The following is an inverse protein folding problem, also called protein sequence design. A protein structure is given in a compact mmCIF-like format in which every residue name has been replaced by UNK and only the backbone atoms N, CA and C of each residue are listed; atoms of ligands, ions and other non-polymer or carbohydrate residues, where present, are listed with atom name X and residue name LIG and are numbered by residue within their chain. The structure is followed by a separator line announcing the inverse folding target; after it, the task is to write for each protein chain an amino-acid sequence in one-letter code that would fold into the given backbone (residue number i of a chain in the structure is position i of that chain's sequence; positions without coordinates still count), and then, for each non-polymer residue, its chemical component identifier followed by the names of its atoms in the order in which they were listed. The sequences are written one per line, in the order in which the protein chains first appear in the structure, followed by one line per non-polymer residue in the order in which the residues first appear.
data_IF_023395336105
#
_entry.id   IF_023395336105
#
_cell.length_a   1.000
_cell.length_b   1.000
_cell.length_c   1.000
_cell.angle_alpha   90.00
_cell.angle_beta   90.00
_cell.angle_gamma   90.00
#
_symmetry.space_group_name_H-M   'P 1'
#
loop_
_entity.id
_entity.type
_entity.pdbx_description
1 polymer ?
#
# COMPACT_ATOMS: atom_id res chain seq x y z
N UNK A 1 35.46 17.87 15.41
CA UNK A 1 34.19 17.23 15.96
C UNK A 1 34.51 15.99 15.57
N UNK A 2 34.40 15.16 16.54
CA UNK A 2 34.56 13.62 16.07
C UNK A 2 33.86 12.80 16.02
N UNK A 3 33.52 12.13 14.47
CA UNK A 3 32.29 11.45 14.33
C UNK A 3 32.45 10.14 15.19
N UNK A 4 31.93 9.66 15.76
CA UNK A 4 31.56 8.68 16.99
C UNK A 4 30.94 7.37 15.82
N UNK A 5 32.01 6.74 15.47
CA UNK A 5 31.74 5.40 14.08
C UNK A 5 30.48 4.98 15.36
N UNK A 6 29.36 4.88 14.70
CA UNK A 6 28.28 4.04 15.19
C UNK A 6 28.50 2.61 14.70
N UNK A 7 28.71 1.58 15.93
CA UNK A 7 28.70 0.40 15.46
C UNK A 7 27.71 0.20 14.40
N UNK A 8 28.62 -0.32 13.41
CA UNK A 8 27.98 -0.94 12.49
C UNK A 8 26.90 -2.39 13.10
N UNK A 9 25.71 -2.08 13.33
CA UNK A 9 25.08 -3.13 13.79
C UNK A 9 24.81 -4.62 12.48
N UNK A 10 25.01 -5.16 12.44
CA UNK A 10 25.18 -6.67 11.46
C UNK A 10 23.82 -6.35 10.72
N UNK A 11 23.62 -6.90 9.55
CA UNK A 11 21.96 -6.70 9.31
C UNK A 11 21.07 -7.91 9.42
N UNK A 12 20.01 -7.73 10.05
CA UNK A 12 19.24 -8.49 10.74
C UNK A 12 19.09 -9.96 10.13
N UNK A 13 19.16 -11.26 10.18
CA UNK A 13 18.61 -12.51 9.31
C UNK A 13 17.17 -12.21 8.38
N UNK A 14 16.92 -12.17 7.16
CA UNK A 14 15.45 -12.41 6.65
C UNK A 14 14.88 -13.47 7.18
N UNK A 15 15.22 -14.66 7.50
CA UNK A 15 14.79 -15.68 8.24
C UNK A 15 14.32 -15.38 10.04
N UNK A 16 15.16 -14.21 10.55
CA UNK A 16 14.57 -13.97 11.72
C UNK A 16 13.53 -13.20 12.05
N UNK A 17 13.27 -11.95 10.29
CA UNK A 17 12.44 -11.07 10.30
C UNK A 17 11.16 -11.89 10.01
N UNK A 18 11.09 -12.74 9.05
CA UNK A 18 9.96 -13.98 8.63
C UNK A 18 9.40 -14.34 9.76
N UNK A 19 9.93 -15.22 10.24
CA UNK A 19 9.54 -16.28 11.59
C UNK A 19 9.42 -15.45 12.31
N UNK A 20 9.89 -13.87 13.14
CA UNK A 20 8.84 -12.94 14.23
C UNK A 20 7.77 -12.59 13.41
N UNK A 21 7.77 -12.38 12.21
CA UNK A 21 6.82 -11.67 11.23
C UNK A 21 5.11 -12.62 11.29
N UNK A 22 5.52 -13.99 11.17
CA UNK A 22 4.35 -14.78 11.13
C UNK A 22 3.93 -14.98 12.65
N UNK A 23 5.18 -15.33 13.92
CA UNK A 23 4.68 -15.73 15.34
C UNK A 23 3.66 -14.34 15.43
N UNK A 24 4.30 -13.34 15.76
CA UNK A 24 3.62 -11.84 16.45
C UNK A 24 2.16 -12.06 15.86
N UNK A 25 2.47 -12.03 14.45
CA UNK A 25 0.91 -12.02 13.10
C UNK A 25 -0.16 -12.76 13.76
N UNK A 26 0.16 -14.39 13.61
CA UNK A 26 -0.66 -14.86 14.61
C UNK A 26 -1.39 -15.11 15.77
N UNK A 27 -0.49 -14.69 16.81
CA UNK A 27 -0.27 -14.21 18.20
C UNK A 27 -1.34 -12.99 17.91
N UNK A 28 -1.20 -11.52 17.17
CA UNK A 28 -2.37 -10.76 16.85
C UNK A 28 -3.75 -11.53 16.58
N UNK A 29 -3.93 -11.81 15.46
CA UNK A 29 -5.31 -12.44 14.53
C UNK A 29 -5.09 -13.72 15.44
N UNK A 30 -6.31 -14.70 15.96
CA UNK A 30 -6.28 -15.15 16.38
C UNK A 30 -7.32 -16.68 15.12
N UNK A 31 -7.82 -16.08 14.34
CA UNK A 31 -8.05 -16.62 13.01
C UNK A 31 -6.79 -17.28 12.00
N UNK A 32 -6.04 -17.06 12.82
CA UNK A 32 -4.68 -17.05 11.79
C UNK A 32 -3.67 -18.26 12.87
N UNK A 33 -3.99 -18.52 14.22
CA UNK A 33 -3.50 -18.93 15.06
C UNK A 33 -2.64 -20.27 14.59
N UNK A 34 -2.04 -20.57 14.22
CA UNK A 34 -1.70 -22.05 14.08
C UNK A 34 -2.05 -22.41 12.55
N UNK A 35 -2.35 -21.64 11.77
CA UNK A 35 -2.08 -21.75 10.19
C UNK A 35 -1.63 -20.65 9.10
N UNK A 36 -1.17 -19.95 9.87
CA UNK A 36 -0.23 -18.85 9.18
C UNK A 36 1.29 -19.26 8.48
N UNK A 37 1.27 -18.83 7.52
CA UNK A 37 2.35 -19.67 6.88
C UNK A 37 3.22 -18.31 5.89
N UNK A 38 4.69 -18.14 5.92
CA UNK A 38 4.87 -17.24 4.31
C UNK A 38 5.99 -18.00 3.76
N UNK A 39 5.74 -18.37 2.55
CA UNK A 39 6.63 -18.60 1.66
C UNK A 39 7.35 -17.78 0.86
N UNK A 40 8.81 -17.67 0.74
CA UNK A 40 9.47 -16.92 -0.09
C UNK A 40 9.91 -17.77 -1.16
N UNK A 41 8.91 -17.31 -1.99
CA UNK A 41 9.04 -17.80 -3.71
C UNK A 41 10.56 -17.97 -4.48
N UNK A 42 11.45 -17.41 -3.99
CA UNK A 42 12.85 -17.43 -4.03
C UNK A 42 13.29 -18.37 -4.41
N UNK A 43 13.63 -18.67 -3.09
CA UNK A 43 14.32 -20.06 -2.77
C UNK A 43 13.55 -21.26 -2.49
N UNK A 44 12.17 -20.93 -2.11
CA UNK A 44 11.09 -22.02 -1.70
C UNK A 44 11.17 -22.24 0.04
N UNK A 45 12.04 -21.34 0.35
CA UNK A 45 11.77 -21.60 2.12
C UNK A 45 10.60 -21.20 2.35
N UNK A 46 9.68 -21.74 3.48
CA UNK A 46 8.66 -21.76 4.15
C UNK A 46 8.98 -21.57 5.70
N UNK A 47 8.09 -20.39 6.17
CA UNK A 47 8.58 -19.87 7.62
C UNK A 47 7.52 -19.69 8.40
N UNK A 48 7.45 -20.36 9.42
CA UNK A 48 6.15 -20.32 10.72
C UNK A 48 5.63 -22.19 10.65
N UNK A 49 6.50 -22.67 10.18
CA UNK A 49 5.71 -24.18 9.85
C UNK A 49 6.09 -25.00 11.24
N UNK A 50 6.59 -24.56 12.39
CA UNK A 50 6.50 -24.60 13.81
C UNK A 50 5.48 -24.39 14.55
N UNK A 51 4.76 -23.39 14.13
CA UNK A 51 3.61 -22.94 14.59
C UNK A 51 2.43 -23.21 14.55
N UNK A 52 2.31 -24.28 13.37
CA UNK A 52 1.29 -24.75 12.75
C UNK A 52 0.71 -25.60 14.06
N UNK A 53 -0.91 -25.47 13.90
CA UNK A 53 -1.82 -26.70 14.81
C UNK A 53 -1.97 -27.76 13.88
N UNK A 54 -1.74 -28.68 14.02
CA UNK A 54 -2.24 -30.71 13.45
C UNK A 54 -3.40 -30.67 13.63
N UNK A 55 -3.98 -30.17 14.53
CA UNK A 55 -5.84 -29.91 14.60
C UNK A 55 -6.55 -29.63 13.53
N UNK A 56 -5.79 -28.10 13.05
CA UNK A 56 -5.90 -26.97 12.04
C UNK A 56 -5.98 -27.45 10.82
N UNK A 57 -4.76 -27.96 10.59
CA UNK A 57 -4.10 -27.95 8.82
C UNK A 57 -4.97 -29.74 8.74
N UNK A 58 -4.61 -29.97 7.25
CA UNK A 58 -4.83 -31.08 6.72
C UNK A 58 -3.88 -31.46 6.24
N UNK A 59 -2.43 -31.31 5.97
CA UNK A 59 -1.20 -31.46 5.44
C UNK A 59 -0.09 -31.40 6.45
N UNK A 60 0.26 -32.23 6.67
CA UNK A 60 1.38 -32.62 7.69
C UNK A 60 2.59 -31.35 7.56
N UNK A 61 3.05 -30.60 8.37
CA UNK A 61 4.01 -29.94 8.76
C UNK A 61 5.28 -30.09 7.43
N UNK A 62 5.52 -31.44 7.40
CA UNK A 62 7.14 -32.18 7.17
C UNK A 62 6.68 -32.16 5.55
N UNK A 63 5.31 -31.89 4.97
CA UNK A 63 4.78 -32.01 3.88
C UNK A 63 4.66 -30.46 3.28
N UNK A 64 5.15 -29.18 3.90
CA UNK A 64 4.30 -28.62 3.36
C UNK A 64 5.29 -27.81 2.25
N UNK A 65 7.04 -27.62 2.24
CA UNK A 65 7.15 -26.68 1.60
C UNK A 65 7.44 -27.71 0.10
N UNK A 66 6.36 -29.14 0.33
CA UNK A 66 6.51 -29.72 -1.57
C UNK A 66 5.33 -29.54 -1.61
N UNK A 67 4.06 -29.44 -0.74
CA UNK A 67 2.88 -29.02 -1.07
C UNK A 67 2.62 -27.31 -1.69
N UNK A 68 3.20 -26.57 -0.87
CA UNK A 68 3.75 -25.01 -1.60
C UNK A 68 4.36 -25.03 -2.59
N UNK A 69 5.46 -25.58 -2.69
CA UNK A 69 5.88 -26.41 -3.92
C UNK A 69 5.04 -26.23 -5.35
N UNK A 70 4.37 -27.08 -5.21
CA UNK A 70 3.72 -27.07 -5.97
C UNK A 70 2.01 -26.51 -6.55
N UNK A 71 1.76 -25.47 -5.29
CA UNK A 71 0.64 -24.75 -5.29
C UNK A 71 0.74 -23.40 -6.84
N UNK A 72 -0.60 -23.53 -7.40
CA UNK A 72 -0.51 -22.91 -8.15
C UNK A 72 -0.43 -21.13 -8.22
N UNK A 73 -0.40 -20.65 -6.95
CA UNK A 73 -0.04 -19.27 -6.67
C UNK A 73 2.14 -19.32 -6.72
N UNK A 74 2.30 -19.83 -6.57
CA UNK A 74 4.09 -20.16 -6.99
C UNK A 74 4.24 -20.21 -8.58
N UNK A 75 3.50 -21.15 -9.03
CA UNK A 75 3.56 -21.51 -10.68
C UNK A 75 3.51 -20.06 -11.23
N UNK A 76 2.35 -18.99 -10.60
CA UNK A 76 1.95 -18.00 -11.15
C UNK A 76 3.23 -16.84 -11.13
N UNK A 77 3.50 -16.77 -9.52
CA UNK A 77 4.74 -15.47 -9.44
C UNK A 77 5.57 -16.12 -10.17
N UNK A 78 6.20 -17.50 -10.45
CA UNK A 78 7.94 -17.89 -10.74
C UNK A 78 7.58 -17.39 -12.51
N UNK A 79 6.03 -16.94 -12.92
CA UNK A 79 6.23 -16.75 -14.32
C UNK A 79 5.73 -14.95 -14.38
N UNK A 80 5.50 -14.45 -12.98
CA UNK A 80 5.33 -13.39 -13.15
C UNK A 80 6.09 -12.19 -12.06
N UNK A 81 7.34 -12.56 -12.09
CA UNK A 81 8.25 -12.08 -11.45
C UNK A 81 7.98 -10.36 -11.19
N UNK A 82 7.42 -9.66 -11.85
CA UNK A 82 7.03 -8.33 -11.39
C UNK A 82 5.73 -8.33 -10.49
N UNK A 83 5.13 -9.22 -10.10
CA UNK A 83 4.31 -9.58 -9.06
C UNK A 83 5.44 -9.66 -7.95
N UNK A 84 4.88 -8.94 -6.61
CA UNK A 84 5.96 -8.49 -5.50
C UNK A 84 5.34 -9.71 -4.46
N UNK A 85 3.96 -9.97 -4.39
CA UNK A 85 3.72 -10.56 -3.17
C UNK A 85 2.19 -11.24 -3.32
N UNK A 86 1.76 -12.28 -2.87
CA UNK A 86 0.02 -12.42 -2.72
C UNK A 86 -0.33 -13.39 -1.48
N UNK A 87 -1.46 -12.97 -1.04
CA UNK A 87 -2.15 -13.75 -0.13
C UNK A 87 -3.02 -15.05 -0.44
N UNK A 88 -2.98 -15.96 0.49
CA UNK A 88 -4.17 -17.27 0.10
C UNK A 88 -4.50 -17.88 1.59
N UNK A 89 -5.64 -18.14 1.05
CA UNK A 89 -6.40 -19.03 1.99
C UNK A 89 -6.78 -20.28 1.41
N UNK A 90 -5.44 -21.28 1.61
CA UNK A 90 -5.82 -22.62 1.05
C UNK A 90 -6.68 -23.66 2.03
N UNK A 91 -8.00 -23.37 1.50
CA UNK A 91 -8.94 -24.32 2.00
C UNK A 91 -8.54 -26.14 2.37
N UNK A 92 -7.78 -26.28 0.96
CA UNK A 92 -7.75 -27.84 0.67
C UNK A 92 -6.50 -28.25 2.24
N UNK A 93 -5.61 -27.43 2.50
CA UNK A 93 -4.80 -27.64 3.22
C UNK A 93 -5.04 -27.05 4.70
N UNK A 94 -6.04 -26.00 4.68
CA UNK A 94 -6.18 -25.19 6.23
C UNK A 94 -5.68 -24.16 6.92
N UNK A 95 -4.51 -23.78 5.99
CA UNK A 95 -3.31 -23.00 5.64
C UNK A 95 -3.43 -21.47 5.22
N UNK A 96 -3.29 -20.27 5.75
CA UNK A 96 -3.17 -18.72 5.50
C UNK A 96 -1.78 -19.06 5.24
N UNK A 97 -1.76 -18.50 3.60
CA UNK A 97 -0.30 -18.33 3.07
C UNK A 97 0.06 -17.42 2.84
N UNK A 98 1.10 -16.19 2.98
CA UNK A 98 1.44 -15.32 2.65
C UNK A 98 3.20 -15.83 1.51
N UNK A 99 2.33 -15.46 -0.22
CA UNK A 99 3.50 -15.89 -1.05
C UNK A 99 4.74 -14.47 -1.16
N UNK A 100 5.78 -14.72 -0.64
CA UNK A 100 6.74 -13.40 -0.09
C UNK A 100 7.21 -13.49 -2.20
N UNK A 101 7.56 -12.75 -2.77
CA UNK A 101 8.06 -12.54 -4.36
C UNK A 101 8.30 -10.86 -4.68
N UNK A 102 9.20 -10.60 -3.93
CA UNK A 102 9.99 -9.48 -3.70
C UNK A 102 11.53 -9.27 -4.21
N UNK A 103 12.03 -8.99 -5.37
CA UNK A 103 13.40 -8.88 -5.90
C UNK A 103 13.88 -7.82 -5.09
N UNK A 104 13.90 -7.83 -3.63
CA UNK A 104 15.23 -6.89 -3.04
C UNK A 104 16.41 -8.06 -3.39
N UNK A 105 17.15 -6.85 -3.94
CA UNK A 105 18.72 -7.32 -4.29
C UNK A 105 19.06 -7.13 -2.59
N UNK A 106 19.73 -8.82 -2.23
CA UNK A 106 20.59 -9.03 -0.52
C UNK A 106 21.42 -8.43 -0.79
N UNK A 107 22.32 -7.37 -1.80
CA UNK A 107 23.51 -6.23 -1.87
C UNK A 107 22.57 -5.28 -1.36
N UNK A 108 21.28 -4.85 -1.46
CA UNK A 108 20.87 -3.59 -1.46
C UNK A 108 20.22 -3.89 0.24
N UNK A 109 20.17 -4.61 0.60
CA UNK A 109 19.96 -5.31 2.00
C UNK A 109 20.95 -4.77 3.16
N UNK A 110 22.34 -5.04 2.25
CA UNK A 110 23.43 -4.63 3.29
C UNK A 110 23.70 -3.31 3.19
N UNK A 111 23.43 -2.29 2.04
CA UNK A 111 23.71 -1.05 2.03
C UNK A 111 22.74 0.29 2.39
N UNK A 112 21.19 -0.57 2.56
CA UNK A 112 20.14 0.44 2.54
C UNK A 112 19.07 -0.75 3.32
N UNK A 113 19.64 -1.13 4.28
CA UNK A 113 19.09 -2.29 5.26
C UNK A 113 17.44 -1.56 5.66
N UNK A 114 17.62 -0.57 6.09
CA UNK A 114 16.86 -0.10 6.81
C UNK A 114 15.41 0.54 5.78
N UNK A 115 15.44 0.91 4.63
CA UNK A 115 14.85 1.07 3.85
C UNK A 115 14.06 -0.44 3.11
N UNK A 116 14.86 -1.22 2.79
CA UNK A 116 14.16 -2.67 2.43
C UNK A 116 13.56 -3.17 3.45
N UNK A 117 13.82 -3.33 4.66
CA UNK A 117 13.15 -3.90 5.80
C UNK A 117 11.47 -2.99 5.88
N UNK A 118 12.15 -1.49 5.87
CA UNK A 118 9.99 -0.76 5.83
C UNK A 118 9.67 -1.94 4.29
N UNK A 119 10.15 -1.43 3.09
CA UNK A 119 9.36 -2.18 2.37
C UNK A 119 8.49 -3.28 2.34
N UNK A 120 9.75 -4.48 2.86
CA UNK A 120 9.81 -5.34 2.94
C UNK A 120 8.59 -5.77 3.96
N UNK A 121 8.51 -5.24 5.35
CA UNK A 121 7.53 -5.59 6.20
C UNK A 121 5.54 -4.72 5.82
N UNK A 122 5.92 -3.46 4.41
CA UNK A 122 5.10 -3.07 4.78
C UNK A 122 4.03 -4.03 3.58
N UNK A 123 5.15 -4.54 2.87
CA UNK A 123 4.58 -5.65 1.44
C UNK A 123 3.82 -6.65 2.70
N UNK A 124 4.47 -7.19 3.36
CA UNK A 124 4.06 -8.43 4.41
C UNK A 124 2.46 -8.02 4.82
N UNK A 125 2.78 -6.83 5.47
CA UNK A 125 1.29 -6.72 6.33
C UNK A 125 0.27 -6.12 5.30
N UNK A 126 0.56 -5.58 4.38
CA UNK A 126 -0.72 -5.71 3.30
C UNK A 126 -1.52 -7.16 2.66
N UNK A 127 -0.56 -7.83 2.32
CA UNK A 127 -1.25 -9.53 2.36
C UNK A 127 -1.44 -10.05 3.92
N UNK A 128 -0.84 -9.57 4.87
CA UNK A 128 -1.79 -10.05 6.22
C UNK A 128 -3.03 -8.85 6.48
N UNK A 129 -2.92 -8.54 5.58
CA UNK A 129 -4.61 -7.56 5.68
C UNK A 129 -5.40 -7.89 5.06
N UNK A 130 -5.33 -8.68 4.10
CA UNK A 130 -6.02 -9.72 3.37
C UNK A 130 -6.70 -10.39 4.00
N UNK A 131 -5.88 -11.57 4.44
CA UNK A 131 -5.96 -12.57 5.41
C UNK A 131 -6.74 -12.20 6.67
N UNK A 132 -6.46 -11.23 7.69
CA UNK A 132 -6.62 -11.06 8.61
C UNK A 132 -7.63 -10.19 8.78
N UNK A 133 -8.02 -9.18 7.58
CA UNK A 133 -9.40 -8.46 8.27
C UNK A 133 -10.50 -8.76 7.27
N UNK A 134 -11.50 -8.62 8.21
CA UNK A 134 -13.14 -9.00 7.33
C UNK A 134 -13.27 -7.93 6.10
N UNK A 135 -13.31 -8.28 4.63
CA UNK A 135 -13.94 -8.04 3.30
C UNK A 135 -12.19 -7.76 3.01
N UNK A 136 -11.04 -8.28 3.03
CA UNK A 136 -10.11 -7.74 2.57
C UNK A 136 -9.70 -9.23 2.14
N UNK A 137 -9.63 -9.86 2.13
CA UNK A 137 -10.01 -11.51 1.05
C UNK A 137 -11.10 -10.69 -0.09
N UNK A 138 -10.52 -11.96 -1.48
CA UNK A 138 -11.40 -11.52 -2.60
C UNK A 138 -11.28 -12.63 -3.54
N UNK A 139 -11.44 -12.86 -4.53
CA UNK A 139 -11.73 -14.21 -5.41
C UNK A 139 -10.85 -13.31 -6.81
N UNK A 140 -11.67 -11.76 -6.51
CA UNK A 140 -11.07 -11.27 -8.33
C UNK A 140 -10.50 -9.85 -7.91
N UNK A 141 -9.64 -9.38 -8.52
CA UNK A 141 -9.15 -8.02 -8.00
C UNK A 141 -9.96 -6.76 -8.99
N UNK A 142 -10.41 -7.35 -9.73
CA UNK A 142 -11.23 -6.20 -11.07
C UNK A 142 -12.34 -5.88 -10.42
N UNK A 143 -13.39 -6.41 -8.93
CA UNK A 143 -14.55 -6.47 -8.94
C UNK A 143 -14.48 -5.17 -7.69
N UNK A 144 -15.84 -4.91 -7.54
CA UNK A 144 -15.94 -4.07 -6.51
C UNK A 144 -15.78 -4.24 -5.28
N UNK A 145 -15.90 -5.79 -4.78
CA UNK A 145 -15.04 -6.32 -3.59
C UNK A 145 -13.47 -6.19 -3.25
N UNK A 146 -12.99 -6.81 -4.90
CA UNK A 146 -11.82 -6.48 -5.11
C UNK A 146 -11.17 -5.28 -4.51
N UNK A 147 -11.44 -4.51 -5.46
CA UNK A 147 -11.03 -3.00 -5.12
C UNK A 147 -10.71 -2.69 -3.55
N UNK A 148 -12.23 -3.05 -2.61
CA UNK A 148 -12.18 -2.50 -1.24
C UNK A 148 -11.14 -3.53 -0.83
N UNK A 149 -11.15 -4.97 -0.73
CA UNK A 149 -9.90 -5.58 -0.31
C UNK A 149 -8.37 -4.84 -0.53
N UNK A 150 -8.13 -4.72 -1.38
CA UNK A 150 -7.07 -3.55 -1.69
C UNK A 150 -6.80 -2.58 -0.99
N UNK A 151 -8.07 -1.92 -0.29
CA UNK A 151 -8.18 -0.57 -0.05
C UNK A 151 -7.88 -1.09 1.29
N UNK A 152 -8.47 -1.83 1.86
CA UNK A 152 -8.12 -2.33 3.65
C UNK A 152 -7.04 -2.81 3.73
N UNK A 153 -6.44 -3.87 2.84
CA UNK A 153 -5.10 -4.43 2.84
C UNK A 153 -3.44 -3.10 2.87
N UNK A 154 -4.00 -2.43 1.85
CA UNK A 154 -3.45 -0.86 1.61
C UNK A 154 -3.18 0.27 3.13
N UNK A 155 -4.48 0.30 3.71
CA UNK A 155 -4.84 1.39 5.17
C UNK A 155 -3.97 0.46 5.99
N UNK A 156 -4.28 -1.32 6.32
CA UNK A 156 -3.79 -1.84 7.27
C UNK A 156 -1.90 -1.61 7.17
N UNK A 157 -1.29 -1.85 6.00
CA UNK A 157 -0.26 -1.61 5.84
C UNK A 157 0.27 -0.38 5.94
N UNK A 158 -0.25 0.56 5.85
CA UNK A 158 0.23 1.76 6.22
C UNK A 158 0.34 2.46 7.49
N UNK A 159 -0.79 1.85 8.33
CA UNK A 159 -1.08 2.20 9.70
C UNK A 159 -0.10 1.44 10.58
N UNK A 160 0.14 0.20 10.06
CA UNK A 160 1.32 -0.73 10.65
C UNK A 160 2.65 0.27 10.50
N UNK A 161 2.96 0.99 9.38
CA UNK A 161 4.17 1.67 8.95
C UNK A 161 4.53 2.31 9.74
N UNK A 162 3.17 2.63 10.14
CA UNK A 162 3.55 4.84 10.76
C UNK A 162 3.39 4.03 12.15
N UNK A 163 3.22 2.66 13.14
CA UNK A 163 3.43 2.48 13.91
C UNK A 163 4.78 2.29 14.51
N UNK A 164 5.34 1.48 13.47
CA UNK A 164 6.65 0.97 13.49
C UNK A 164 7.67 2.21 13.29
N UNK A 165 7.62 2.89 12.13
CA UNK A 165 8.64 3.71 11.67
C UNK A 165 8.58 5.36 12.12
N UNK A 166 7.26 5.68 12.30
CA UNK A 166 6.53 6.89 12.32
C UNK A 166 6.16 7.25 11.71
N UNK A 167 5.87 8.69 11.55
CA UNK A 167 4.81 9.20 10.65
C UNK A 167 5.75 10.30 9.83
N UNK A 168 6.79 10.47 9.60
CA UNK A 168 7.53 11.07 8.72
C UNK A 168 8.40 9.99 7.39
N UNK A 169 8.13 8.69 7.20
CA UNK A 169 8.46 7.57 6.53
C UNK A 169 7.84 7.35 5.01
N UNK A 170 6.64 7.87 4.96
CA UNK A 170 6.33 7.97 4.21
C UNK A 170 6.78 8.60 2.54
N UNK A 171 7.23 9.81 2.95
CA UNK A 171 7.27 10.67 1.83
C UNK A 171 8.24 9.93 0.04
N UNK A 172 8.95 9.07 0.31
CA UNK A 172 9.13 8.65 -0.59
C UNK A 172 9.70 7.37 -1.43
N UNK A 173 8.59 6.22 -0.03
CA UNK A 173 8.14 4.66 -0.67
C UNK A 173 7.55 4.46 -2.09
N UNK A 174 8.01 4.48 -3.00
CA UNK A 174 6.78 3.65 -4.12
C UNK A 174 5.98 2.64 -3.62
N UNK A 175 5.85 1.98 -2.95
CA UNK A 175 5.20 0.95 -2.46
C UNK A 175 3.94 1.15 -1.36
N UNK A 176 4.64 2.66 -0.55
CA UNK A 176 3.63 2.86 0.76
C UNK A 176 2.81 3.90 0.33
N UNK A 177 3.17 4.83 -0.72
CA UNK A 177 2.94 6.47 -0.56
C UNK A 177 1.43 6.78 -1.40
N UNK A 178 0.33 6.92 -1.43
CA UNK A 178 -0.74 7.59 -2.00
C UNK A 178 -0.11 7.87 -3.66
N UNK A 179 0.92 8.34 -4.01
CA UNK A 179 1.38 8.97 -5.00
C UNK A 179 1.83 7.77 -6.18
N UNK A 180 2.24 6.63 -5.49
CA UNK A 180 2.07 5.50 -5.99
C UNK A 180 1.56 4.98 -6.41
N UNK A 181 0.28 4.49 -6.18
CA UNK A 181 -0.77 4.07 -6.17
C UNK A 181 -1.54 5.27 -7.39
N UNK A 182 -1.51 6.68 -7.25
CA UNK A 182 -2.19 7.33 -8.43
C UNK A 182 -1.31 7.16 -9.39
N UNK A 183 0.33 6.98 -9.91
CA UNK A 183 1.08 6.64 -10.63
C UNK A 183 0.66 5.39 -11.38
N UNK A 184 0.26 4.38 -10.82
CA UNK A 184 -0.25 3.31 -11.25
C UNK A 184 -1.53 3.52 -11.98
N UNK A 185 -2.03 4.02 -11.53
CA UNK A 185 -3.58 4.71 -12.31
C UNK A 185 -3.21 5.61 -13.25
N UNK A 186 -2.73 6.31 -13.07
CA UNK A 186 -2.35 7.21 -14.34
C UNK A 186 -1.42 6.90 -15.60
N UNK A 187 -0.58 6.31 -15.47
CA UNK A 187 0.58 5.70 -15.87
C UNK A 187 1.00 4.00 -16.29
N UNK A 188 0.41 3.76 -15.72
CA UNK A 188 0.57 2.05 -15.68
C UNK A 188 -1.65 1.55 -15.72
N UNK A 189 -2.17 2.28 -15.77
CA UNK A 189 -3.61 2.17 -15.76
C UNK A 189 -4.19 0.85 -15.02
N UNK A 190 -3.23 0.94 -13.82
CA UNK A 190 -3.78 0.43 -13.13
C UNK A 190 -5.12 0.73 -12.39
N UNK A 191 -6.33 -0.02 -12.50
CA UNK A 191 -7.29 0.20 -11.87
C UNK A 191 -7.84 -0.35 -10.82
N UNK A 192 -7.26 -1.72 -10.74
CA UNK A 192 -7.60 -2.51 -9.20
C UNK A 192 -6.75 -2.25 -7.94
N UNK A 193 -5.67 -1.72 -7.97
CA UNK A 193 -4.51 -1.06 -6.79
C UNK A 193 -4.99 0.55 -6.40
N UNK A 194 -6.03 1.12 -7.25
CA UNK A 194 -6.32 2.52 -6.48
C UNK A 194 -6.73 2.77 -5.49
N UNK A 195 -5.80 2.88 -4.42
CA UNK A 195 -5.91 3.23 -3.06
C UNK A 195 -5.81 4.51 -2.80
N UNK A 196 -5.25 5.57 -3.73
CA UNK A 196 -4.61 6.38 -3.16
C UNK A 196 -5.95 7.51 -2.13
N UNK A 197 -6.86 7.70 -2.36
CA UNK A 197 -7.58 8.54 -1.41
C UNK A 197 -7.59 7.55 -0.35
N UNK A 198 -7.64 6.06 0.03
CA UNK A 198 -7.60 5.57 1.38
C UNK A 198 -6.48 6.23 2.06
N UNK A 199 -5.74 6.10 1.25
CA UNK A 199 -4.12 6.32 2.13
C UNK A 199 -4.24 7.81 2.10
N UNK A 200 -4.72 8.29 1.32
CA UNK A 200 -4.59 10.32 1.70
C UNK A 200 -5.10 10.17 3.42
N UNK A 201 -6.45 9.89 3.30
CA UNK A 201 -7.37 10.11 4.24
C UNK A 201 -6.88 9.76 5.61
N UNK A 202 -6.45 8.20 6.00
CA UNK A 202 -5.15 8.09 6.47
C UNK A 202 -4.10 8.82 6.96
N UNK A 203 -2.96 9.19 5.97
CA UNK A 203 -2.43 10.21 6.52
C UNK A 203 -2.62 11.90 6.64
N UNK A 204 -3.84 12.40 6.46
CA UNK A 204 -4.30 13.51 6.92
C UNK A 204 -5.29 13.34 8.01
N UNK A 205 -5.40 11.80 8.88
CA UNK A 205 -6.30 11.92 9.94
C UNK A 205 -4.89 11.14 11.09
N UNK A 206 -3.91 11.15 10.17
CA UNK A 206 -2.53 10.47 11.08
C UNK A 206 -2.33 11.19 12.58
N UNK A 207 -2.48 12.34 12.76
CA UNK A 207 -1.93 13.18 13.64
C UNK A 207 -2.81 12.75 15.07
N UNK A 208 -4.05 12.63 14.69
CA UNK A 208 -5.58 13.04 15.23
C UNK A 208 -5.68 11.33 15.98
N UNK A 209 -5.14 10.07 14.87
CA UNK A 209 -5.59 8.99 15.31
C UNK A 209 -5.15 8.20 16.19
N UNK A 210 -4.25 8.57 17.28
CA UNK A 210 -3.04 8.12 18.12
C UNK A 210 -2.76 6.87 17.51
N UNK A 211 -1.96 7.12 16.61
CA UNK A 211 -1.99 5.39 15.40
C UNK A 211 -1.06 4.51 16.58
N UNK A 212 -0.02 5.32 17.26
CA UNK A 212 0.72 4.52 18.13
C UNK A 212 0.37 3.84 19.19
N UNK A 213 -0.43 4.24 19.55
CA UNK A 213 -1.41 3.67 20.81
C UNK A 213 -2.56 2.65 20.58
N UNK A 214 -2.54 2.35 19.03
CA UNK A 214 -3.62 1.37 18.50
C UNK A 214 -3.06 -0.08 18.54
N UNK A 215 -3.96 -0.73 19.37
CA UNK A 215 -3.82 -2.32 19.41
C UNK A 215 -4.29 -2.82 18.01
N UNK A 216 -4.11 -4.07 18.06
CA UNK A 216 -4.30 -4.83 16.07
C UNK A 216 -5.66 -4.78 15.94
N UNK A 217 -6.39 -5.39 16.99
CA UNK A 217 -8.18 -4.84 16.43
C UNK A 217 -8.02 -3.59 16.13
N UNK A 218 -8.53 -3.04 16.53
CA UNK A 218 -8.21 -1.22 16.75
C UNK A 218 -7.61 -1.14 15.28
N UNK A 219 -6.40 -1.38 15.25
CA UNK A 219 -5.54 -1.07 13.76
C UNK A 219 -6.49 -1.50 12.56
N UNK A 220 -6.62 -3.01 12.52
CA UNK A 220 -7.74 -3.60 11.27
C UNK A 220 -8.83 -2.94 11.38
N UNK A 221 -9.52 -2.54 12.25
CA UNK A 221 -10.76 -1.94 12.24
C UNK A 221 -10.83 -0.41 11.75
N UNK A 222 -10.08 0.47 12.15
CA UNK A 222 -9.54 1.65 11.57
C UNK A 222 -9.30 1.55 10.05
N UNK A 223 -8.46 0.62 9.67
CA UNK A 223 -8.03 0.06 8.16
C UNK A 223 -9.08 -0.05 7.75
N UNK A 224 -9.97 -1.15 8.34
CA UNK A 224 -11.15 -1.21 6.85
C UNK A 224 -12.51 -0.32 7.04
N UNK A 225 -12.42 0.60 8.29
CA UNK A 225 -13.14 1.72 8.12
C UNK A 225 -13.06 2.96 7.24
N UNK A 226 -11.46 2.77 7.69
CA UNK A 226 -11.08 4.45 6.28
C UNK A 226 -11.37 3.93 4.67
N UNK A 227 -11.06 2.18 4.24
CA UNK A 227 -11.29 1.71 3.33
C UNK A 227 -13.10 2.07 2.75
N UNK A 228 -13.31 1.44 3.82
CA UNK A 228 -15.27 1.50 3.13
C UNK A 228 -15.93 2.87 2.90
N UNK A 229 -15.08 3.75 3.44
CA UNK A 229 -15.23 5.32 3.29
C UNK A 229 -14.35 6.00 2.18
N UNK A 230 -13.71 5.44 1.85
CA UNK A 230 -12.68 6.38 1.04
C UNK A 230 -12.68 4.83 -0.12
N UNK A 231 -12.77 3.54 -0.34
CA UNK A 231 -12.78 3.35 -1.60
C UNK A 231 -13.77 3.87 -2.98
N UNK A 232 -13.15 4.34 -3.86
CA UNK A 232 -14.06 5.29 -4.86
C UNK A 232 -15.36 3.90 -5.18
N UNK A 233 -15.93 4.15 -6.01
CA UNK A 233 -16.87 3.97 -6.77
C UNK A 233 -16.52 3.25 -7.88
N UNK A 234 -16.73 1.88 -8.39
CA UNK A 234 -16.19 1.37 -9.96
C UNK A 234 -16.48 2.42 -10.74
N UNK A 235 -17.52 3.45 -10.74
CA UNK A 235 -17.90 4.34 -11.72
C UNK A 235 -16.74 5.77 -11.75
N UNK A 236 -16.35 5.97 -10.80
CA UNK A 236 -15.30 7.02 -10.28
C UNK A 236 -14.00 6.70 -11.18
N UNK A 237 -13.69 5.15 -10.48
CA UNK A 237 -12.01 4.27 -11.44
C UNK A 237 -12.46 4.72 -12.76
N UNK A 238 -13.67 3.93 -13.29
CA UNK A 238 -13.59 4.41 -14.71
C UNK A 238 -13.21 5.39 -15.41
N UNK A 239 -13.85 6.23 -14.56
CA UNK A 239 -13.98 7.87 -15.16
C UNK A 239 -12.74 8.88 -15.25
N UNK A 240 -11.77 8.11 -13.72
CA UNK A 240 -10.50 8.61 -13.98
C UNK A 240 -9.37 7.58 -14.42
N UNK A 241 -9.42 6.40 -14.99
CA UNK A 241 -8.71 5.75 -15.91
C UNK A 241 -9.19 6.30 -17.42
N UNK A 242 -10.29 6.63 -17.62
CA UNK A 242 -10.41 7.33 -19.33
C UNK A 242 -9.95 8.73 -19.08
N UNK A 243 -10.42 9.61 -18.22
CA UNK A 243 -9.87 10.80 -17.81
C UNK A 243 -8.20 10.89 -18.01
N UNK A 244 -7.42 9.94 -17.45
CA UNK A 244 -6.08 9.72 -17.45
C UNK A 244 -5.47 8.79 -18.69
N UNK A 245 -6.19 8.63 -19.69
CA UNK A 245 -5.53 7.99 -20.57
C UNK A 245 -4.82 8.34 -21.82
N UNK A 246 -5.39 10.00 -21.91
CA UNK A 246 -4.47 10.43 -22.74
C UNK A 246 -3.11 11.08 -22.32
N UNK A 247 -2.90 11.13 -21.01
CA UNK A 247 -1.71 11.32 -20.45
C UNK A 247 -1.26 10.23 -20.92
N UNK A 248 -1.32 8.75 -19.91
CA UNK A 248 -0.74 7.76 -20.22
C UNK A 248 0.11 7.83 -21.93
N UNK A 249 -1.16 8.18 -22.55
CA UNK A 249 -0.38 7.91 -24.23
C UNK A 249 0.90 8.88 -24.39
N UNK A 250 0.55 10.20 -24.20
CA UNK A 250 1.87 11.40 -23.85
C UNK A 250 2.85 10.89 -23.50
N UNK A 251 2.69 10.36 -22.38
CA UNK A 251 4.36 9.93 -21.36
C UNK A 251 4.88 8.78 -22.13
N UNK A 252 4.08 7.68 -22.69
CA UNK A 252 4.68 6.73 -23.04
C UNK A 252 5.62 7.06 -24.52
N UNK A 253 5.44 7.88 -24.84
CA UNK A 253 6.24 8.86 -26.75
C UNK A 253 6.82 9.86 -25.83
N UNK A 254 6.65 10.67 -25.09
CA UNK A 254 7.56 11.97 -24.66
C UNK A 254 6.98 11.98 -23.43
N UNK A 255 8.00 12.45 -22.37
CA UNK A 255 7.89 12.17 -20.68
C UNK A 255 7.28 13.78 -20.38
N UNK A 256 8.10 15.13 -21.35
CA UNK A 256 7.53 16.56 -21.03
C UNK A 256 6.43 16.76 -21.58
N UNK A 257 5.99 16.28 -22.46
CA UNK A 257 4.54 16.15 -22.94
C UNK A 257 3.30 15.44 -22.13
N UNK A 258 3.84 14.03 -21.68
CA UNK A 258 3.03 13.67 -20.67
C UNK A 258 2.57 14.57 -19.66
N UNK A 259 4.22 15.34 -19.04
CA UNK A 259 4.04 15.84 -18.05
C UNK A 259 2.80 17.17 -17.77
N UNK A 260 3.09 17.60 -19.25
CA UNK A 260 2.08 18.71 -19.52
C UNK A 260 0.82 18.46 -19.47
N UNK A 261 0.33 17.39 -20.02
CA UNK A 261 -0.62 17.17 -20.47
C UNK A 261 -1.19 16.52 -18.72
N UNK A 262 -0.64 16.20 -17.97
CA UNK A 262 -1.21 15.53 -16.31
C UNK A 262 -1.31 17.01 -16.01
N UNK A 263 -1.13 18.08 -16.09
CA UNK A 263 -0.62 19.41 -15.38
C UNK A 263 -2.62 19.85 -16.03
N UNK A 264 -2.41 19.87 -17.23
CA UNK A 264 -3.65 20.27 -17.97
C UNK A 264 -4.95 19.78 -17.54
N UNK A 265 -4.59 18.08 -17.55
CA UNK A 265 -5.96 17.30 -17.04
C UNK A 265 -5.99 17.55 -15.68
N UNK A 266 -5.23 17.93 -14.51
CA UNK A 266 -5.13 18.28 -13.19
C UNK A 266 -6.51 19.70 -12.90
N UNK A 267 -5.47 20.47 -13.60
CA UNK A 267 -5.95 21.93 -13.43
C UNK A 267 -7.02 22.67 -14.33
N UNK A 268 -7.71 21.87 -14.99
CA UNK A 268 -8.61 22.19 -15.82
C UNK A 268 -10.30 22.14 -15.18
N UNK A 269 -10.52 23.57 -14.89
CA UNK A 269 -11.95 23.52 -14.37
C UNK A 269 -13.20 22.93 -14.57
N UNK A 270 -13.23 22.74 -15.62
CA UNK A 270 -14.36 21.36 -15.59
C UNK A 270 -14.35 19.95 -15.02
N UNK A 271 -13.12 19.86 -14.36
CA UNK A 271 -12.79 18.52 -13.57
C UNK A 271 -13.26 18.24 -12.60
N UNK A 272 -13.78 17.46 -11.91
CA UNK A 272 -14.33 17.43 -10.56
C UNK A 272 -13.37 16.47 -9.22
N UNK A 273 -13.25 16.78 -8.50
CA UNK A 273 -12.84 16.93 -7.22
C UNK A 273 -11.48 15.56 -7.35
N UNK A 274 -12.38 14.20 -7.68
CA UNK A 274 -11.74 13.22 -7.56
C UNK A 274 -10.41 13.10 -8.98
N UNK A 275 -10.65 13.77 -10.03
CA UNK A 275 -9.55 13.80 -11.07
C UNK A 275 -8.45 15.14 -10.84
N UNK A 276 -9.03 15.62 -9.81
CA UNK A 276 -7.90 17.02 -9.15
C UNK A 276 -6.91 16.19 -8.45
N UNK A 277 -7.93 15.83 -7.30
CA UNK A 277 -7.12 15.04 -6.25
C UNK A 277 -6.19 14.00 -6.71
N UNK A 278 -6.66 13.02 -7.46
CA UNK A 278 -5.78 12.37 -8.23
C UNK A 278 -4.14 12.21 -8.60
N UNK A 279 -4.69 13.73 -9.92
CA UNK A 279 -3.14 14.34 -10.36
C UNK A 279 -2.74 15.06 -9.87
N UNK A 280 -3.15 15.58 -8.66
CA UNK A 280 -2.86 16.77 -7.51
C UNK A 280 -1.77 15.72 -6.75
N UNK A 281 -2.06 14.72 -6.00
CA UNK A 281 -1.29 13.82 -5.27
C UNK A 281 -0.03 13.06 -6.17
N UNK A 282 -0.14 13.15 -7.81
CA UNK A 282 1.08 12.93 -8.54
C UNK A 282 2.07 14.34 -7.98
N UNK A 283 1.51 15.42 -8.78
CA UNK A 283 2.14 16.45 -9.17
C UNK A 283 2.80 16.90 -7.94
N UNK A 284 2.17 16.40 -6.78
CA UNK A 284 3.35 17.49 -5.11
C UNK A 284 4.26 16.67 -5.20
N UNK A 285 4.30 15.06 -5.42
CA UNK A 285 5.27 14.50 -4.98
C UNK A 285 6.35 14.63 -6.24
N UNK A 286 5.89 15.12 -7.67
CA UNK A 286 7.17 15.45 -8.16
C UNK A 286 7.65 16.87 -8.04
N UNK A 287 6.60 17.63 -7.61
CA UNK A 287 7.27 19.14 -6.96
C UNK A 287 8.27 19.35 -6.04
N UNK A 288 8.44 18.07 -4.80
CA UNK A 288 8.80 17.39 -4.03
C UNK A 288 10.28 16.62 -4.34
N UNK A 289 10.04 16.45 -5.24
CA UNK A 289 11.36 15.61 -6.08
C UNK A 289 11.56 14.39 -5.78
N UNK A 290 10.28 13.47 -5.47
CA UNK A 290 10.27 12.27 -5.58
C UNK A 290 10.98 11.91 -7.43
N UNK A 291 11.84 10.43 -7.18
CA UNK A 291 12.67 10.31 -8.48
C UNK A 291 12.35 8.83 -9.17
N UNK A 292 11.69 8.81 -10.38
CA UNK A 292 10.64 7.68 -10.83
C UNK A 292 11.75 7.02 -10.70
N UNK A 293 11.00 5.44 -11.22
CA UNK A 293 12.06 4.12 -11.04
C UNK A 293 13.03 4.25 -12.14
N UNK A 294 13.25 4.48 -12.90
CA UNK A 294 14.41 4.59 -14.58
C UNK A 294 15.17 6.26 -14.09
N UNK A 295 15.05 6.70 -13.12
CA UNK A 295 15.84 7.89 -12.50
C UNK A 295 15.49 9.39 -13.61
N UNK A 296 14.64 9.45 -14.82
CA UNK A 296 14.13 10.20 -15.55
C UNK A 296 13.07 10.93 -15.01
N UNK A 297 13.37 12.34 -14.91
CA UNK A 297 12.52 13.39 -14.43
C UNK A 297 12.41 14.46 -15.35
N UNK A 298 10.77 14.41 -16.11
CA UNK A 298 10.62 15.39 -17.14
C UNK A 298 10.98 17.07 -16.24
N UNK A 299 11.32 17.71 -17.11
CA UNK A 299 12.07 18.89 -16.68
C UNK A 299 10.87 19.83 -16.78
N UNK A 300 10.37 20.67 -15.66
CA UNK A 300 9.77 21.74 -15.10
C UNK A 300 11.14 23.04 -15.05
N UNK A 301 11.03 24.22 -15.85
CA UNK A 301 11.87 25.30 -15.59
C UNK A 301 11.89 25.59 -13.62
N UNK A 302 12.21 26.44 -12.89
CA UNK A 302 12.02 26.76 -11.81
C UNK A 302 10.24 27.81 -11.31
N UNK A 303 10.49 28.32 -12.86
CA UNK A 303 9.18 29.30 -12.70
C UNK A 303 8.30 28.56 -12.47
N UNK A 304 8.05 27.37 -13.56
CA UNK A 304 6.85 26.46 -14.01
C UNK A 304 6.57 25.87 -12.47
N UNK A 305 7.67 25.58 -12.56
CA UNK A 305 7.25 24.81 -10.86
C UNK A 305 6.43 25.63 -9.63
N UNK A 306 7.22 26.57 -9.58
CA UNK A 306 6.41 27.87 -8.96
C UNK A 306 5.11 28.31 -8.89
N UNK A 307 4.60 28.09 -10.54
CA UNK A 307 3.62 28.01 -10.98
C UNK A 307 2.31 27.29 -11.15
N UNK A 308 3.06 25.82 -10.84
CA UNK A 308 2.50 24.93 -11.00
C UNK A 308 1.89 25.00 -9.40
N UNK A 309 2.74 24.33 -8.71
CA UNK A 309 2.14 24.65 -6.98
C UNK A 309 1.51 25.78 -6.52
N UNK A 310 1.94 27.11 -7.08
CA UNK A 310 0.49 28.10 -6.32
C UNK A 310 -0.97 27.58 -7.29
N UNK A 311 -1.05 26.99 -8.54
CA UNK A 311 -2.39 26.43 -9.41
C UNK A 311 -2.92 25.64 -8.49
N UNK A 312 -2.06 24.14 -7.62
CA UNK A 312 -2.62 23.37 -7.19
C UNK A 312 -3.05 23.76 -6.11
N UNK A 313 -2.91 24.92 -5.41
CA UNK A 313 -3.16 25.57 -3.90
C UNK A 313 -4.45 26.01 -3.73
N UNK A 314 -4.27 26.56 -4.85
CA UNK A 314 -5.85 27.54 -5.16
C UNK A 314 -7.13 26.51 -5.81
N UNK A 315 -6.65 25.66 -6.47
CA UNK A 315 -7.14 24.70 -6.56
C UNK A 315 -8.04 23.62 -5.67
N UNK A 316 -6.94 23.57 -4.74
CA UNK A 316 -7.53 22.32 -3.53
C UNK A 316 -8.20 23.52 -2.41
N UNK A 317 -7.96 24.69 -3.00
CA UNK A 317 -8.76 25.63 -1.61
C UNK A 317 -10.28 25.72 -2.20
N UNK A 318 -10.34 25.94 -3.52
CA UNK A 318 -11.70 25.83 -3.95
C UNK A 318 -12.66 24.58 -4.07
N UNK A 319 -11.73 23.57 -4.09
CA UNK A 319 -12.84 22.59 -3.79
C UNK A 319 -12.85 22.19 -2.35
N UNK A 320 -11.78 22.60 -1.19
CA UNK A 320 -12.12 22.46 -0.01
C UNK A 320 -13.42 23.46 0.57
N UNK A 321 -13.58 24.52 0.25
CA UNK A 321 -14.52 25.41 0.22
C UNK A 321 -16.03 24.82 -0.22
N UNK A 322 -15.93 24.00 -1.44
CA UNK A 322 -17.12 23.41 -2.17
C UNK A 322 -17.30 22.65 -1.22
N UNK A 323 -16.79 21.26 -0.79
CA UNK A 323 -16.87 20.48 0.24
C UNK A 323 -17.60 21.29 2.10
N UNK A 324 -16.47 22.03 2.44
CA UNK A 324 -17.32 22.77 3.31
C UNK A 324 -18.49 23.28 3.83
N UNK A 325 -19.18 23.60 2.81
CA UNK A 325 -20.57 24.05 2.06
C UNK A 325 -21.52 22.84 2.02
N UNK A 326 -20.75 21.57 1.66
CA UNK A 326 -21.71 20.39 1.70
C UNK A 326 -21.66 19.20 2.75
N UNK A 327 -20.80 19.66 3.30
CA UNK A 327 -20.64 18.60 4.63
C UNK A 327 -21.60 19.10 5.80
N UNK A 328 -22.76 18.32 6.42
CA UNK A 328 -23.23 18.29 7.60
C UNK A 328 -21.85 17.61 8.69
N UNK A 329 -21.95 18.15 9.54
CA UNK A 329 -20.51 17.81 10.68
C UNK A 329 -21.13 15.86 11.15
N UNK A 330 -19.64 15.51 11.00
CA UNK A 330 -19.76 13.76 11.23
C UNK A 330 -20.06 13.81 12.48
N UNK A 331 -21.43 13.70 13.12
CA UNK A 331 -22.06 13.59 14.03
C UNK A 331 -21.17 12.73 15.14
N UNK A 332 -20.73 13.51 16.60
CA UNK A 332 -19.61 12.93 17.52
C UNK A 332 -20.14 11.35 17.81
N UNK A 333 -21.30 10.71 17.60
CA UNK A 333 -21.77 9.76 17.65
C UNK A 333 -20.74 8.53 16.79
N UNK A 334 -20.34 8.75 15.18
CA UNK A 334 -19.34 8.27 14.51
C UNK A 334 -18.19 8.14 14.85
N UNK A 335 -17.66 9.62 15.66
CA UNK A 335 -16.35 9.15 16.30
C UNK A 335 -16.17 8.31 17.21
N UNK A 336 -17.24 8.31 18.27
CA UNK A 336 -17.32 7.55 19.40
C UNK A 336 -17.41 6.04 18.48
N UNK A 337 -18.18 5.37 18.01
CA UNK A 337 -18.70 4.29 17.64
C UNK A 337 -17.18 3.75 16.18
N UNK A 338 -16.06 4.68 16.35
CA UNK A 338 -15.15 4.55 16.08
C UNK A 338 -13.90 4.26 17.03
N UNK A 339 -14.32 4.07 18.22
CA UNK A 339 -13.42 3.92 19.46
C UNK A 339 -12.35 5.18 19.32
N UNK A 340 -12.41 6.59 19.01
CA UNK A 340 -11.96 7.73 19.19
C UNK A 340 -12.48 8.65 20.27
N UNK A 341 -11.79 8.71 21.71
CA UNK A 341 -12.90 9.76 22.31
C UNK A 341 -11.86 10.80 22.16
N UNK A 342 -12.58 11.38 21.51
CA UNK A 342 -12.35 13.52 21.08
C UNK A 342 -12.55 14.24 21.91
#
# INVERSE_FOLDING_TARGET
MSETAAARQDPEPLSDIFNRFVTESAARFPALAGRLLLMDVKDYTVYGIHGLDRAKIRVAPEAMPQHLGTHAVTSFLCRHPEESSRACADVRSGVSIIFFNDAIDPEVVKIAAEKAKQRMLHVLDHELGHLAIEDGMYDNPHTPQGLLGENIADAYALIRHYQRFGTGTECVDRYVSPFARADGLIFGGDATHFTAFTLQAISAARNALNIHELDEESTARIARNFALRHTPQPETIAKLAEKFRPVKKAWERDRDAGLRMLIEVTLDPSNDADIFRTGETWLRAFLHGVVFKDGKTPALDPWEKKTLARNLDERAFHFSRATKAARKPVPHAVWRSLGLNG
#
